data_IF_592746302365
#
_entry.id   IF_592746302365
#
_cell.length_a   1.000
_cell.length_b   1.000
_cell.length_c   1.000
_cell.angle_alpha   90.00
_cell.angle_beta   90.00
_cell.angle_gamma   90.00
#
_symmetry.space_group_name_H-M   'P 1'
#
loop_
_entity.id
_entity.type
_entity.pdbx_description
1 polymer ?
#
# COMPACT_ATOMS: atom_id res chain seq x y z
N UNK A 1 -6.65 -8.71 -58.97
CA UNK A 1 -5.48 -9.46 -58.64
C UNK A 1 -4.58 -8.34 -58.08
N UNK A 2 -4.35 -8.72 -56.88
CA UNK A 2 -3.86 -7.95 -55.64
C UNK A 2 -2.70 -7.27 -55.45
N UNK A 3 -2.34 -6.05 -55.04
CA UNK A 3 -0.79 -6.05 -53.66
C UNK A 3 -0.60 -4.41 -53.12
N UNK A 4 -1.09 -4.17 -51.96
CA UNK A 4 -0.37 -3.04 -51.47
C UNK A 4 -0.85 -3.47 -50.04
N UNK A 5 0.26 -3.00 -49.00
CA UNK A 5 1.34 -3.68 -48.48
C UNK A 5 1.06 -3.55 -47.19
N UNK A 6 1.74 -5.00 -46.46
CA UNK A 6 2.43 -5.00 -45.35
C UNK A 6 1.28 -4.37 -43.82
N UNK A 7 0.47 -5.21 -43.18
CA UNK A 7 0.28 -4.78 -42.06
C UNK A 7 1.19 -5.09 -41.30
N UNK A 8 1.20 -3.96 -40.31
CA UNK A 8 2.45 -3.87 -39.23
C UNK A 8 2.33 -4.31 -38.26
N UNK A 9 2.77 -5.60 -37.44
CA UNK A 9 2.91 -5.99 -36.61
C UNK A 9 2.51 -4.93 -34.86
N UNK A 10 1.34 -5.04 -34.52
CA UNK A 10 1.28 -4.28 -33.08
C UNK A 10 1.83 -5.65 -32.29
N UNK A 11 2.79 -5.28 -32.16
CA UNK A 11 3.43 -6.01 -30.57
C UNK A 11 3.32 -4.57 -29.82
N UNK A 12 1.87 -4.76 -29.00
CA UNK A 12 1.19 -4.44 -28.08
C UNK A 12 2.32 -5.33 -26.70
N UNK A 13 3.10 -4.83 -26.20
CA UNK A 13 3.99 -4.98 -25.11
C UNK A 13 3.00 -5.02 -24.02
N UNK A 14 2.58 -5.92 -23.51
CA UNK A 14 1.69 -6.34 -22.76
C UNK A 14 2.20 -6.14 -21.37
N UNK A 15 2.48 -5.42 -20.84
CA UNK A 15 3.14 -5.06 -19.32
C UNK A 15 1.84 -4.97 -18.35
N UNK A 16 1.28 -6.11 -17.67
CA UNK A 16 0.72 -6.15 -16.75
C UNK A 16 0.68 -5.31 -15.84
N UNK A 17 0.42 -3.95 -16.41
CA UNK A 17 0.09 -2.85 -15.11
C UNK A 17 -1.31 -3.50 -14.48
N UNK A 18 -1.26 -3.54 -13.42
CA UNK A 18 -2.27 -3.80 -12.39
C UNK A 18 -3.29 -3.41 -12.65
N UNK A 19 -4.21 -3.11 -13.54
CA UNK A 19 -5.55 -1.86 -13.07
C UNK A 19 -6.09 -2.61 -12.04
N UNK A 20 -6.10 -1.78 -11.05
CA UNK A 20 -7.34 -2.04 -10.16
C UNK A 20 -8.74 -1.57 -10.83
N UNK A 21 -9.67 -2.06 -11.05
CA UNK A 21 -10.38 -2.16 -11.60
C UNK A 21 -11.37 -0.86 -11.35
N UNK A 22 -11.28 0.86 -11.04
CA UNK A 22 -11.51 1.49 -10.84
C UNK A 22 -13.26 0.75 -11.39
N UNK A 23 -13.88 -0.08 -11.14
CA UNK A 23 -15.16 0.12 -12.06
C UNK A 23 -15.70 1.92 -11.91
N UNK A 24 -15.69 2.62 -12.87
CA UNK A 24 -16.35 3.50 -13.01
C UNK A 24 -17.87 3.74 -12.57
N UNK A 25 -18.03 3.93 -11.39
CA UNK A 25 -19.41 4.10 -11.06
C UNK A 25 -20.36 4.72 -12.06
N UNK A 26 -21.07 3.90 -12.82
CA UNK A 26 -21.99 4.36 -13.83
C UNK A 26 -23.32 5.43 -13.15
N UNK A 27 -22.86 6.40 -14.61
CA UNK A 27 -23.94 7.71 -14.01
C UNK A 27 -24.91 7.62 -13.47
N UNK A 28 -24.87 7.03 -12.29
CA UNK A 28 -26.29 6.79 -11.48
C UNK A 28 -25.59 8.17 -10.72
N UNK A 29 -26.91 8.55 -9.90
CA UNK A 29 -27.21 9.97 -8.57
C UNK A 29 -25.73 8.49 -7.51
N UNK A 30 -24.92 9.70 -6.61
CA UNK A 30 -24.10 8.92 -5.85
C UNK A 30 -25.34 7.87 -4.80
N UNK A 31 -25.37 6.83 -4.53
CA UNK A 31 -26.16 6.04 -3.12
C UNK A 31 -25.98 6.67 -2.48
N UNK A 32 -27.10 7.05 -1.49
CA UNK A 32 -27.21 7.44 -0.26
C UNK A 32 -26.11 6.61 0.42
N UNK A 33 -25.44 8.15 1.08
CA UNK A 33 -24.31 7.89 2.25
C UNK A 33 -25.41 7.41 3.72
N UNK A 34 -24.67 6.36 4.00
CA UNK A 34 -24.75 5.79 4.93
C UNK A 34 -24.28 5.43 6.41
N UNK A 35 -24.65 6.17 7.39
CA UNK A 35 -23.55 6.27 8.70
C UNK A 35 -23.03 4.86 9.61
N UNK A 36 -22.22 4.32 8.57
CA UNK A 36 -21.63 2.94 8.98
C UNK A 36 -21.00 3.38 10.31
N UNK A 37 -20.26 4.66 10.98
CA UNK A 37 -19.73 4.75 12.08
C UNK A 37 -20.94 4.74 13.30
N UNK A 38 -22.10 4.82 13.03
CA UNK A 38 -23.16 5.14 14.10
C UNK A 38 -23.57 3.72 14.16
N UNK A 39 -23.96 2.72 12.99
CA UNK A 39 -24.20 1.30 13.00
C UNK A 39 -23.60 0.76 14.02
N UNK A 40 -22.04 0.99 13.72
CA UNK A 40 -20.88 0.12 14.68
C UNK A 40 -20.68 0.41 15.34
N UNK A 41 -21.14 1.77 16.14
CA UNK A 41 -20.80 2.07 17.89
C UNK A 41 -22.17 1.73 18.15
N UNK A 42 -23.56 1.19 17.39
CA UNK A 42 -24.56 1.13 18.27
C UNK A 42 -25.60 0.21 17.66
N UNK A 43 -24.80 -0.94 17.74
CA UNK A 43 -25.10 -2.31 16.76
C UNK A 43 -26.68 -2.86 17.24
N UNK A 44 -27.06 -2.99 18.75
CA UNK A 44 -27.82 -3.26 19.34
C UNK A 44 -29.28 -2.21 18.95
N UNK A 45 -29.24 -1.30 19.15
CA UNK A 45 -30.33 -0.32 18.63
C UNK A 45 -30.70 -0.64 16.86
N UNK A 46 -29.72 -0.73 16.54
CA UNK A 46 -30.08 -1.08 14.72
C UNK A 46 -30.66 -2.35 14.24
N UNK A 47 -30.51 -3.35 15.35
CA UNK A 47 -31.06 -4.72 15.56
C UNK A 47 -32.49 -4.35 15.85
N UNK A 48 -32.60 -3.54 17.21
CA UNK A 48 -34.22 -3.34 17.69
C UNK A 48 -34.83 -3.21 16.78
N UNK A 49 -33.85 -1.93 15.89
CA UNK A 49 -35.10 -1.49 14.66
C UNK A 49 -35.30 -2.35 13.73
N UNK A 50 -34.56 -3.16 13.58
CA UNK A 50 -35.32 -3.83 12.22
C UNK A 50 -35.89 -5.00 12.76
N UNK A 51 -35.89 -5.42 14.28
CA UNK A 51 -36.86 -6.25 15.00
C UNK A 51 -38.31 -5.61 14.71
N UNK A 52 -38.70 -4.41 15.34
CA UNK A 52 -39.49 -3.17 14.96
C UNK A 52 -40.10 -3.47 13.89
N UNK A 53 -39.67 -3.30 12.65
CA UNK A 53 -39.98 -3.09 12.11
C UNK A 53 -40.22 -3.97 10.72
N UNK A 54 -40.27 -5.05 11.26
CA UNK A 54 -40.30 -6.78 10.67
C UNK A 54 -38.91 -7.46 10.03
N UNK A 55 -38.37 -6.62 10.00
CA UNK A 55 -36.91 -7.03 9.01
C UNK A 55 -36.03 -8.30 9.97
N UNK A 56 -36.70 -9.31 9.91
CA UNK A 56 -35.92 -10.15 10.68
C UNK A 56 -34.80 -10.81 10.27
N UNK A 57 -35.04 -10.51 8.99
CA UNK A 57 -33.59 -10.89 8.32
C UNK A 57 -32.41 -10.07 8.41
N UNK A 58 -32.65 -8.65 8.85
CA UNK A 58 -31.75 -8.14 8.58
C UNK A 58 -31.27 -7.23 10.30
N UNK A 59 -31.89 -7.96 11.14
CA UNK A 59 -31.36 -7.67 12.08
C UNK A 59 -29.69 -8.09 12.66
N UNK A 60 -29.47 -9.60 11.82
CA UNK A 60 -28.07 -10.12 11.70
C UNK A 60 -26.94 -9.03 11.39
N UNK A 61 -27.20 -8.21 10.45
CA UNK A 61 -26.52 -7.12 9.55
C UNK A 61 -25.70 -6.02 10.62
N UNK A 62 -26.52 -5.69 11.57
CA UNK A 62 -25.45 -4.47 12.84
C UNK A 62 -24.53 -5.33 12.97
N UNK A 63 -24.34 -6.53 14.04
CA UNK A 63 -23.73 -7.12 14.34
C UNK A 63 -22.17 -7.69 13.36
N UNK A 64 -22.75 -8.40 12.51
CA UNK A 64 -21.85 -8.65 11.27
C UNK A 64 -20.91 -7.55 10.81
N UNK A 65 -21.61 -6.57 10.80
CA UNK A 65 -20.35 -4.88 10.01
C UNK A 65 -19.48 -4.85 11.36
N UNK A 66 -19.59 -5.07 12.33
CA UNK A 66 -19.11 -4.58 13.54
C UNK A 66 -18.23 -4.92 13.61
N UNK A 67 -18.21 -6.90 13.47
CA UNK A 67 -17.43 -7.80 13.59
C UNK A 67 -16.26 -7.97 12.48
N UNK A 68 -17.02 -7.61 11.28
CA UNK A 68 -15.78 -7.62 9.75
C UNK A 68 -15.09 -6.57 9.95
N UNK A 69 -15.70 -4.78 10.69
CA UNK A 69 -14.62 -4.17 11.38
C UNK A 69 -13.70 -4.37 12.07
N UNK A 70 -13.55 -4.97 12.86
CA UNK A 70 -12.53 -5.76 13.82
C UNK A 70 -11.85 -6.52 12.94
N UNK A 71 -12.09 -7.26 12.29
CA UNK A 71 -11.15 -8.07 11.14
C UNK A 71 -10.42 -7.26 10.22
N UNK A 72 -11.48 -6.53 9.59
CA UNK A 72 -10.52 -5.05 8.81
C UNK A 72 -8.91 -4.26 9.22
N UNK A 73 -10.01 -4.02 10.72
CA UNK A 73 -9.29 -3.44 11.25
C UNK A 73 -7.99 -3.67 11.54
N UNK A 74 -7.89 -5.14 12.46
CA UNK A 74 -6.58 -6.51 12.51
C UNK A 74 -6.00 -6.12 11.70
N UNK A 75 -6.09 -6.65 9.89
CA UNK A 75 -5.50 -7.21 8.79
C UNK A 75 -4.57 -5.75 8.92
N UNK A 76 -5.58 -4.14 8.87
CA UNK A 76 -4.69 -3.07 8.53
C UNK A 76 -3.04 -2.74 9.52
N UNK A 77 -3.68 -3.13 10.70
CA UNK A 77 -2.80 -3.25 11.52
C UNK A 77 -1.62 -4.21 11.16
N UNK A 78 -1.78 -5.78 10.97
CA UNK A 78 -0.62 -6.87 10.72
C UNK A 78 -0.06 -6.04 9.29
N UNK A 79 -1.06 -5.52 8.43
CA UNK A 79 -0.15 -4.96 6.92
C UNK A 79 0.51 -3.83 7.02
N UNK A 80 0.05 -2.79 8.27
CA UNK A 80 1.14 -1.76 8.19
C UNK A 80 2.39 -1.81 8.18
N UNK A 81 3.11 -2.39 9.38
CA UNK A 81 4.59 -2.34 9.44
C UNK A 81 5.51 -2.95 8.42
N UNK A 82 4.70 -4.12 7.78
CA UNK A 82 5.37 -4.77 6.50
C UNK A 82 5.21 -3.78 5.62
N UNK A 83 3.92 -2.88 4.72
CA UNK A 83 4.38 -1.75 3.92
C UNK A 83 4.84 -0.69 4.21
N UNK A 84 5.38 -0.27 5.23
CA UNK A 84 6.37 0.80 5.74
C UNK A 84 7.92 0.29 5.69
N UNK A 85 7.90 -1.09 6.15
CA UNK A 85 9.34 -1.65 5.60
C UNK A 85 9.35 -2.10 4.41
N UNK A 86 8.71 -2.46 3.50
CA UNK A 86 8.84 -2.11 2.13
C UNK A 86 8.93 -1.55 1.24
N UNK A 87 8.29 -0.21 1.60
CA UNK A 87 8.63 1.18 1.58
C UNK A 87 9.84 2.09 1.37
N UNK A 88 10.28 1.44 2.39
CA UNK A 88 12.00 1.50 3.12
C UNK A 88 12.82 1.06 2.17
N UNK A 89 12.39 -0.17 1.72
CA UNK A 89 13.62 -1.28 0.82
C UNK A 89 13.49 -0.53 -0.12
N UNK A 90 12.25 -0.58 -1.31
CA UNK A 90 12.61 0.13 -2.04
C UNK A 90 12.82 1.25 -2.02
N UNK A 91 12.90 2.10 -1.72
CA UNK A 91 13.79 3.37 -1.52
C UNK A 91 15.05 3.35 -1.94
N UNK A 92 15.94 2.26 -0.91
CA UNK A 92 17.32 2.01 -0.79
C UNK A 92 17.31 1.55 -2.05
N UNK A 93 16.67 0.53 -2.78
CA UNK A 93 16.58 -0.05 -3.49
C UNK A 93 17.18 0.67 -4.90
N UNK A 94 15.91 1.64 -5.03
CA UNK A 94 16.76 2.79 -5.96
C UNK A 94 17.41 3.93 -6.03
N UNK A 95 17.48 3.94 -4.40
CA UNK A 95 18.99 4.88 -4.55
C UNK A 95 20.23 4.41 -4.85
N UNK A 96 20.66 3.35 -4.18
CA UNK A 96 21.54 2.45 -4.55
C UNK A 96 21.55 2.22 -6.09
N UNK A 97 20.49 1.62 -6.72
CA UNK A 97 20.40 1.62 -8.05
C UNK A 97 21.02 2.60 -8.72
N UNK A 98 20.89 3.65 -8.66
CA UNK A 98 21.45 5.29 -9.14
C UNK A 98 22.89 5.44 -8.75
N UNK A 99 23.16 4.93 -7.47
CA UNK A 99 25.10 5.65 -7.64
C UNK A 99 25.66 4.80 -8.07
N UNK A 100 24.76 3.28 -8.52
CA UNK A 100 25.88 2.38 -8.98
C UNK A 100 25.80 2.53 -10.87
N UNK A 101 25.67 3.70 -11.20
CA UNK A 101 25.81 4.18 -12.49
C UNK A 101 26.43 5.44 -13.12
N UNK A 102 26.97 6.30 -11.92
CA UNK A 102 27.85 7.40 -11.72
C UNK A 102 29.14 6.89 -11.67
N UNK A 103 29.81 5.90 -11.09
CA UNK A 103 31.08 5.10 -11.37
C UNK A 103 32.03 5.24 -11.95
N UNK A 104 31.26 4.80 -13.44
CA UNK A 104 32.18 4.61 -14.37
C UNK A 104 32.90 6.07 -15.28
N UNK A 105 32.35 6.89 -14.27
CA UNK A 105 32.69 8.07 -15.35
C UNK A 105 33.84 8.88 -14.68
N UNK A 106 35.15 8.51 -14.51
CA UNK A 106 36.00 9.65 -13.88
C UNK A 106 36.63 11.02 -14.71
N UNK A 107 36.32 12.00 -14.11
CA UNK A 107 37.24 13.21 -13.38
C UNK A 107 36.69 14.03 -14.62
N UNK A 108 36.10 15.58 -14.00
CA UNK A 108 36.01 16.95 -14.64
C UNK A 108 35.48 18.18 -13.68
N UNK A 109 36.39 18.55 -12.90
CA UNK A 109 36.36 19.87 -12.51
C UNK A 109 35.17 20.56 -12.26
N UNK A 110 35.22 21.19 -10.81
CA UNK A 110 35.23 22.11 -10.20
C UNK A 110 33.61 23.44 -9.75
N UNK A 111 33.38 23.05 -8.89
CA UNK A 111 32.76 24.62 -8.10
C UNK A 111 31.95 24.94 -7.64
N UNK A 112 31.72 25.22 -6.22
CA UNK A 112 30.61 26.48 -5.77
C UNK A 112 28.98 26.40 -4.54
N UNK A 113 29.87 25.88 -3.69
CA UNK A 113 29.11 27.43 -2.50
C UNK A 113 28.03 26.71 -1.46
N UNK A 114 28.39 26.38 -0.79
CA UNK A 114 27.98 27.59 0.56
C UNK A 114 26.62 28.20 0.90
N UNK A 115 25.60 28.06 2.02
CA UNK A 115 25.70 27.99 3.10
C UNK A 115 24.26 27.87 3.92
N UNK A 116 24.14 26.90 4.76
CA UNK A 116 23.83 27.70 6.32
C UNK A 116 22.21 28.22 6.42
N UNK A 117 21.65 27.59 7.42
CA UNK A 117 20.32 27.18 7.81
C UNK A 117 20.19 26.54 9.63
N UNK A 118 21.06 26.85 10.72
CA UNK A 118 20.73 26.53 11.49
C UNK A 118 19.56 26.26 12.25
N UNK A 119 18.74 25.43 12.64
CA UNK A 119 17.98 25.11 13.25
C UNK A 119 18.22 23.56 14.27
N UNK A 120 18.06 23.43 15.35
CA UNK A 120 18.43 22.53 16.41
C UNK A 120 17.85 21.55 16.19
N UNK A 121 18.36 20.20 15.93
CA UNK A 121 17.76 19.02 16.21
C UNK A 121 17.85 18.24 17.47
N UNK A 122 16.76 19.07 18.71
CA UNK A 122 16.60 17.94 19.92
C UNK A 122 16.74 16.70 19.83
N UNK A 123 17.63 15.38 20.35
CA UNK A 123 18.38 14.25 20.62
C UNK A 123 16.85 13.39 20.75
N UNK A 124 15.57 14.46 21.02
CA UNK A 124 14.37 13.52 21.52
C UNK A 124 13.78 12.90 20.87
N UNK A 125 13.54 13.15 19.55
CA UNK A 125 12.31 12.72 18.16
C UNK A 125 12.95 11.30 17.60
N UNK A 126 14.00 11.10 17.53
CA UNK A 126 14.49 9.92 16.90
C UNK A 126 13.90 8.60 17.50
N UNK A 127 13.10 8.05 18.23
CA UNK A 127 12.29 7.07 18.79
C UNK A 127 10.89 7.36 18.73
N UNK A 128 10.53 6.72 17.63
CA UNK A 128 9.07 5.87 17.69
C UNK A 128 9.21 4.78 16.10
N UNK A 129 9.74 3.96 16.81
CA UNK A 129 9.75 2.58 15.27
C UNK A 129 10.92 1.69 15.07
N UNK A 130 11.21 1.58 16.45
CA UNK A 130 12.40 0.50 16.37
C UNK A 130 11.96 -0.80 16.62
N UNK A 131 11.25 -1.43 15.21
CA UNK A 131 11.05 -2.84 15.18
C UNK A 131 12.39 -3.47 14.93
N UNK A 132 13.07 -4.60 15.36
CA UNK A 132 13.96 -5.47 15.64
C UNK A 132 14.02 -5.78 14.08
N UNK A 133 14.37 -4.96 12.75
CA UNK A 133 14.90 -5.29 11.41
C UNK A 133 16.38 -4.06 11.28
N UNK A 134 17.01 -4.71 11.24
CA UNK A 134 18.41 -3.89 11.18
C UNK A 134 18.11 -2.69 9.79
N UNK A 135 18.79 -1.63 10.30
CA UNK A 135 18.69 -0.72 9.35
C UNK A 135 18.92 -0.87 7.92
N UNK A 136 18.01 -0.89 7.35
CA UNK A 136 17.57 -1.20 5.63
C UNK A 136 18.98 -0.41 4.90
N UNK A 137 19.84 0.34 5.48
CA UNK A 137 20.81 0.93 5.04
C UNK A 137 21.94 0.17 4.96
N UNK A 138 21.80 -0.24 6.26
CA UNK A 138 23.46 -1.32 6.14
C UNK A 138 23.13 -2.76 5.60
N UNK A 139 22.38 -2.93 4.62
CA UNK A 139 21.93 -4.48 4.08
C UNK A 139 22.45 -4.24 2.90
N UNK A 140 23.37 -5.73 2.28
CA UNK A 140 23.83 -5.97 1.27
C UNK A 140 22.93 -5.62 0.18
N UNK A 141 22.88 -5.59 -0.72
CA UNK A 141 22.07 -5.79 -1.92
C UNK A 141 21.40 -6.87 -2.92
N UNK A 142 21.80 -7.66 -1.89
CA UNK A 142 21.12 -9.14 -1.97
C UNK A 142 20.64 -9.59 -1.03
N UNK A 143 20.98 -9.22 0.01
CA UNK A 143 19.92 -8.66 1.62
C UNK A 143 18.62 -8.16 1.41
N UNK A 144 18.93 -7.02 0.76
CA UNK A 144 17.32 -6.22 0.15
C UNK A 144 16.71 -6.56 -0.52
N UNK A 145 17.01 -6.69 -1.47
CA UNK A 145 16.07 -8.46 -2.43
C UNK A 145 15.31 -9.56 -1.83
N UNK A 146 16.41 -10.49 -0.87
CA UNK A 146 15.57 -11.16 -0.43
C UNK A 146 14.53 -10.68 0.69
N UNK A 147 15.05 -10.14 1.67
CA UNK A 147 14.07 -9.20 2.54
C UNK A 147 12.66 -8.71 1.68
N UNK A 148 13.20 -8.34 0.66
CA UNK A 148 11.83 -7.60 -0.36
C UNK A 148 10.76 -8.62 -0.51
N UNK A 149 11.22 -10.34 -1.13
CA UNK A 149 10.88 -11.45 -1.82
C UNK A 149 10.12 -12.16 -0.38
N UNK A 150 10.67 -12.15 0.46
CA UNK A 150 9.84 -12.30 2.00
C UNK A 150 8.89 -11.61 2.38
N UNK A 151 8.90 -9.70 2.86
CA UNK A 151 8.27 -9.26 2.95
C UNK A 151 6.81 -9.27 1.83
N UNK A 152 6.79 -9.38 0.72
CA UNK A 152 6.48 -10.09 -0.64
C UNK A 152 5.29 -11.25 0.03
N UNK A 153 5.87 -12.25 0.04
CA UNK A 153 5.23 -13.01 0.53
C UNK A 153 4.04 -13.03 1.76
N UNK A 154 4.77 -12.67 2.84
CA UNK A 154 4.12 -12.40 3.98
C UNK A 154 2.82 -11.26 3.99
N UNK A 155 3.19 -10.19 2.99
CA UNK A 155 1.83 -9.48 3.21
C UNK A 155 0.71 -10.01 1.98
N UNK A 156 1.04 -11.19 1.18
CA UNK A 156 0.14 -11.98 0.68
C UNK A 156 -0.65 -12.54 1.26
N UNK A 157 -0.25 -13.43 2.45
CA UNK A 157 -0.31 -13.91 3.04
C UNK A 157 -1.38 -13.77 3.94
N UNK A 158 -1.48 -12.12 4.70
CA UNK A 158 -2.44 -11.49 5.36
C UNK A 158 -3.92 -11.10 3.97
N UNK A 159 -2.94 -10.90 3.14
CA UNK A 159 -4.23 -10.69 2.31
C UNK A 159 -5.20 -11.59 1.43
N UNK A 160 -4.86 -12.51 1.15
CA UNK A 160 -5.35 -13.81 1.19
C UNK A 160 -6.53 -14.08 2.27
N UNK A 161 -5.74 -14.20 3.35
CA UNK A 161 -6.18 -15.22 4.40
C UNK A 161 -6.84 -16.16 4.73
N UNK A 162 -7.30 -17.12 5.44
CA UNK A 162 -7.01 -18.25 5.74
C UNK A 162 -8.35 -18.36 5.39
N UNK A 163 -8.57 -19.66 4.09
CA UNK A 163 -9.38 -20.28 3.57
C UNK A 163 -10.24 -20.54 4.01
#
# INVERSE_FOLDING_TARGET
>A
MPAGPAESDKTIINSPRNYTIIQRRQLWPPRPDIDIKHIRQNPELHENNCLERNYKNQCKYPSRIKALFAQWQARQRDGRSLRERGNALRREIVNSATIQHEDEAENGTAAGSQQDGSQANDPASRSLGEGPGRDVRTMTKYELLEEARLLKHTLSAIEEGPV
#
